data_IF_784705551185
#
_entry.id   IF_784705551185
#
_cell.length_a   1.000
_cell.length_b   1.000
_cell.length_c   1.000
_cell.angle_alpha   90.00
_cell.angle_beta   90.00
_cell.angle_gamma   90.00
#
_symmetry.space_group_name_H-M   'P 1'
#
loop_
_entity.id
_entity.type
_entity.pdbx_description
1 polymer ?
#
# COMPACT_ATOMS: atom_id res chain seq x y z
N UNK A 1 5.03 -25.22 2.78
CA UNK A 1 4.86 -24.79 1.60
C UNK A 1 6.03 -23.85 0.93
N UNK A 2 6.47 -23.93 0.29
CA UNK A 2 7.96 -22.70 0.11
C UNK A 2 7.49 -21.36 -0.23
N UNK A 3 8.31 -20.01 0.29
CA UNK A 3 8.01 -19.22 0.63
C UNK A 3 8.11 -18.86 -1.12
N UNK A 4 7.47 -17.57 -1.64
CA UNK A 4 7.64 -17.65 -3.08
C UNK A 4 7.37 -16.31 -3.50
N UNK A 5 8.10 -15.54 -4.53
CA UNK A 5 8.03 -14.18 -5.34
C UNK A 5 6.73 -14.09 -6.32
N UNK A 6 6.35 -12.46 -6.58
CA UNK A 6 5.43 -12.15 -7.27
C UNK A 6 5.79 -11.56 -8.35
N UNK A 7 5.20 -11.63 -9.25
CA UNK A 7 5.82 -10.84 -10.64
C UNK A 7 5.01 -9.36 -10.71
N UNK A 8 5.70 -8.72 -10.51
CA UNK A 8 4.77 -7.15 -10.16
C UNK A 8 4.15 -7.25 -11.61
N UNK A 9 2.89 -5.97 -11.60
CA UNK A 9 2.22 -5.05 -12.41
C UNK A 9 2.15 -3.91 -11.97
N UNK A 10 2.86 -3.25 -13.16
CA UNK A 10 2.92 -2.53 -13.17
C UNK A 10 1.73 -1.35 -13.90
N UNK A 11 1.47 -0.38 -13.39
CA UNK A 11 0.42 0.84 -14.38
C UNK A 11 0.59 2.31 -14.63
N UNK A 12 0.54 2.88 -15.90
CA UNK A 12 0.99 4.26 -15.82
C UNK A 12 -0.26 4.83 -15.45
N UNK A 13 0.85 6.08 -14.93
CA UNK A 13 -0.51 6.66 -14.29
C UNK A 13 -0.21 8.47 -14.72
N UNK A 14 -0.98 9.42 -14.72
CA UNK A 14 -0.35 10.94 -15.32
C UNK A 14 0.28 11.26 -14.13
N UNK A 15 0.63 10.74 -12.72
CA UNK A 15 1.09 11.47 -11.77
C UNK A 15 2.39 10.40 -11.88
N UNK A 16 3.18 9.75 -12.67
CA UNK A 16 3.71 8.76 -11.82
C UNK A 16 5.49 8.93 -12.58
N UNK A 17 6.14 8.66 -12.03
CA UNK A 17 8.01 8.54 -12.61
C UNK A 17 8.17 7.25 -12.58
N UNK A 18 10.26 7.30 -12.55
CA UNK A 18 10.19 6.37 -12.48
C UNK A 18 11.45 5.25 -11.99
N UNK A 19 11.51 5.68 -10.40
CA UNK A 19 12.52 5.28 -10.04
C UNK A 19 12.43 4.01 -9.71
N UNK A 20 11.55 3.23 -9.49
CA UNK A 20 11.31 1.93 -9.27
C UNK A 20 11.63 1.09 -10.82
N UNK A 21 10.94 1.43 -11.88
CA UNK A 21 11.16 1.15 -12.99
C UNK A 21 12.50 1.04 -13.82
N UNK A 22 13.31 2.01 -13.21
CA UNK A 22 14.86 2.12 -13.62
C UNK A 22 15.59 1.22 -12.79
N UNK A 23 15.31 1.17 -11.70
CA UNK A 23 15.34 0.12 -10.54
C UNK A 23 15.88 -1.51 -11.33
N UNK A 24 14.81 -1.71 -12.25
CA UNK A 24 14.22 -2.99 -12.59
C UNK A 24 15.04 -2.98 -14.06
N UNK A 25 15.53 -2.24 -14.68
CA UNK A 25 15.84 -1.93 -15.86
C UNK A 25 14.99 -1.84 -16.97
N UNK A 26 14.07 -1.02 -16.67
CA UNK A 26 12.38 -0.44 -17.89
C UNK A 26 12.45 1.15 -17.49
N UNK A 27 12.59 1.37 -19.16
CA UNK A 27 12.39 2.68 -19.43
C UNK A 27 11.30 3.76 -19.42
N UNK A 28 10.28 3.08 -18.25
CA UNK A 28 9.01 3.51 -18.52
C UNK A 28 8.86 4.83 -17.39
N UNK A 29 7.64 5.63 -17.15
CA UNK A 29 7.70 6.18 -16.32
C UNK A 29 6.17 5.21 -15.81
N UNK A 30 6.49 4.47 -14.85
CA UNK A 30 4.75 3.85 -14.05
C UNK A 30 4.86 4.47 -12.75
N UNK A 31 3.96 4.77 -12.58
CA UNK A 31 3.67 5.56 -11.26
C UNK A 31 3.05 4.66 -10.23
N UNK A 32 2.55 3.64 -10.53
CA UNK A 32 1.96 2.24 -9.46
C UNK A 32 2.98 0.78 -10.13
N UNK A 33 3.31 0.11 -8.94
CA UNK A 33 3.72 -1.18 -9.13
C UNK A 33 3.17 -2.12 -8.10
N UNK A 34 2.39 -2.71 -8.63
CA UNK A 34 1.76 -3.86 -7.61
C UNK A 34 2.61 -5.18 -6.68
N UNK A 35 3.60 -5.07 -6.23
CA UNK A 35 4.25 -6.22 -5.31
C UNK A 35 3.35 -7.23 -4.97
N UNK A 36 2.15 -6.92 -4.77
CA UNK A 36 1.31 -8.15 -3.96
C UNK A 36 -0.12 -7.66 -4.12
N UNK A 37 -0.64 -8.82 -4.81
CA UNK A 37 -2.03 -8.85 -5.03
C UNK A 37 -3.07 -9.28 -5.43
N UNK A 38 -4.08 -10.28 -4.82
CA UNK A 38 -4.89 -11.27 -4.76
C UNK A 38 -6.38 -10.48 -5.22
N UNK A 39 -6.86 -9.72 -5.81
CA UNK A 39 -8.02 -8.31 -5.80
C UNK A 39 -8.52 -9.17 -7.64
N UNK A 40 -9.33 -9.56 -7.82
CA UNK A 40 -9.89 -9.99 -9.31
C UNK A 40 -9.65 -8.95 -9.90
N UNK A 41 -9.70 -7.50 -9.86
CA UNK A 41 -9.23 -6.74 -10.96
C UNK A 41 -7.30 -6.80 -11.31
N UNK A 42 -6.66 -7.12 -10.43
CA UNK A 42 -5.11 -7.34 -10.53
C UNK A 42 -5.02 -8.07 -9.61
N UNK A 43 -4.42 -9.79 -10.34
CA UNK A 43 -3.97 -10.47 -8.90
C UNK A 43 -2.00 -11.02 -10.12
N UNK A 44 -1.13 -10.78 -9.01
CA UNK A 44 -0.36 -11.28 -9.66
C UNK A 44 -0.02 -12.43 -9.95
N UNK A 45 0.99 -13.21 -10.61
CA UNK A 45 1.64 -14.16 -11.15
C UNK A 45 2.65 -14.59 -9.79
N UNK A 46 2.76 -16.12 -9.36
CA UNK A 46 4.22 -16.41 -8.89
C UNK A 46 5.10 -16.68 -10.03
N UNK A 47 6.27 -16.06 -9.40
CA UNK A 47 7.44 -16.81 -10.54
C UNK A 47 8.10 -17.74 -10.70
N UNK A 48 7.89 -18.32 -11.93
CA UNK A 48 8.49 -19.42 -12.09
C UNK A 48 7.06 -20.62 -12.44
N UNK A 49 5.69 -20.10 -12.29
CA UNK A 49 4.50 -21.06 -12.92
C UNK A 49 3.75 -19.83 -13.48
N UNK A 50 2.75 -20.47 -14.11
CA UNK A 50 1.58 -20.10 -14.84
C UNK A 50 0.29 -19.53 -13.82
N UNK A 51 0.55 -19.74 -12.53
CA UNK A 51 -0.57 -19.58 -11.23
C UNK A 51 -0.36 -18.06 -10.50
N UNK A 52 -1.53 -17.65 -10.75
CA UNK A 52 -1.67 -16.05 -9.81
C UNK A 52 -1.93 -16.70 -8.55
N UNK A 53 -1.67 -15.34 -7.78
CA UNK A 53 -1.74 -15.80 -6.11
C UNK A 53 -2.99 -15.93 -5.64
N UNK A 54 -4.24 -15.16 -6.76
CA UNK A 54 -5.60 -15.34 -6.26
C UNK A 54 -6.11 -16.56 -6.63
N UNK A 55 -5.47 -17.53 -7.97
CA UNK A 55 -5.71 -18.53 -8.16
C UNK A 55 -5.26 -20.13 -6.94
N UNK A 56 -3.88 -19.05 -6.49
CA UNK A 56 -3.43 -20.25 -5.45
C UNK A 56 -4.42 -20.33 -4.28
N UNK A 57 -4.52 -19.06 -3.67
CA UNK A 57 -5.38 -18.82 -2.52
C UNK A 57 -6.22 -19.56 -3.01
N UNK A 58 -7.33 -19.41 -3.73
CA UNK A 58 -8.85 -20.29 -4.45
C UNK A 58 -8.43 -21.99 -4.15
N UNK A 59 -7.56 -22.20 -4.45
CA UNK A 59 -6.92 -23.70 -4.48
C UNK A 59 -6.73 -24.03 -3.10
N UNK A 60 -6.00 -23.35 -2.28
CA UNK A 60 -4.98 -24.11 -0.89
C UNK A 60 -5.21 -22.71 0.31
N UNK A 61 -6.61 -22.65 0.09
CA UNK A 61 -7.10 -21.11 1.01
C UNK A 61 -5.93 -21.20 2.65
N UNK A 62 -6.90 -22.37 3.18
CA UNK A 62 -5.97 -22.57 4.71
C UNK A 62 -4.21 -22.85 4.79
N UNK A 63 -3.67 -23.32 3.54
CA UNK A 63 -2.24 -23.61 3.86
C UNK A 63 -1.52 -22.13 3.14
N UNK A 64 -2.05 -21.67 2.25
CA UNK A 64 -1.70 -19.76 2.30
C UNK A 64 -1.55 -18.87 3.26
N UNK A 65 -3.31 -18.84 3.44
CA UNK A 65 -3.18 -17.64 4.45
C UNK A 65 -3.22 -17.84 5.93
N UNK A 66 -4.29 -19.61 6.57
CA UNK A 66 -3.98 -19.46 7.28
C UNK A 66 -5.86 -19.99 8.45
N UNK A 67 -5.85 -20.39 8.76
CA UNK A 67 -7.29 -20.65 8.99
C UNK A 67 -8.05 -19.84 9.04
N UNK A 68 -9.38 -19.83 8.63
CA UNK A 68 -10.33 -19.03 9.06
C UNK A 68 -10.39 -17.83 7.86
N UNK A 69 -8.54 -17.47 7.43
CA UNK A 69 -8.59 -16.59 6.56
C UNK A 69 -8.83 -16.37 5.19
N UNK A 70 -9.97 -15.63 4.53
CA UNK A 70 -10.41 -15.30 3.13
C UNK A 70 -9.81 -14.49 2.49
N UNK A 71 -9.86 -14.34 1.05
CA UNK A 71 -9.79 -13.61 -0.14
C UNK A 71 -9.49 -11.89 0.27
N UNK A 72 -10.68 -12.06 0.93
CA UNK A 72 -10.94 -10.62 1.65
C UNK A 72 -9.73 -9.82 2.65
N UNK A 73 -9.74 -10.61 3.40
CA UNK A 73 -8.09 -10.13 4.53
C UNK A 73 -6.57 -10.83 3.75
N UNK A 74 -6.59 -10.94 2.75
CA UNK A 74 -5.17 -10.66 2.10
C UNK A 74 -4.77 -8.96 1.64
N UNK A 75 -3.58 -9.04 2.40
CA UNK A 75 -3.43 -7.78 1.82
C UNK A 75 -2.58 -7.53 0.30
N UNK A 76 -2.91 -6.06 0.48
CA UNK A 76 -2.45 -5.35 -1.00
C UNK A 76 -1.55 -4.80 -1.23
N UNK A 77 0.08 -4.98 -1.60
CA UNK A 77 1.26 -4.15 -1.45
C UNK A 77 1.69 -3.15 -2.62
N UNK A 78 1.62 -2.10 -3.04
CA UNK A 78 2.03 -1.42 -3.98
C UNK A 78 2.89 -0.17 -3.66
N UNK A 79 4.30 -0.24 -4.58
CA UNK A 79 4.97 0.84 -4.35
C UNK A 79 4.11 2.47 -5.30
N UNK A 80 4.28 3.15 -5.02
CA UNK A 80 3.50 4.88 -5.45
C UNK A 80 5.18 5.16 -5.76
N UNK A 81 5.43 5.86 -7.14
CA UNK A 81 6.06 6.56 -7.45
C UNK A 81 6.06 7.61 -7.76
N UNK A 82 5.65 9.31 -7.20
CA UNK A 82 5.86 10.50 -7.74
C UNK A 82 6.42 11.16 -8.41
N UNK A 83 6.17 12.24 -9.67
CA UNK A 83 6.72 13.16 -9.84
C UNK A 83 5.78 14.39 -9.75
N UNK A 84 4.67 13.90 -9.54
CA UNK A 84 3.09 14.67 -9.05
C UNK A 84 2.16 14.59 -8.08
N UNK A 85 1.46 15.22 -7.21
CA UNK A 85 0.49 14.97 -6.68
C UNK A 85 -0.54 14.03 -7.03
N UNK A 86 -1.00 12.94 -6.58
CA UNK A 86 -1.86 11.85 -6.96
C UNK A 86 -3.14 13.10 -6.80
N UNK A 87 -4.28 12.59 -7.26
CA UNK A 87 -5.93 12.71 -7.07
C UNK A 87 -5.93 12.85 -5.07
N UNK A 88 -6.65 14.10 -4.84
CA UNK A 88 -7.40 13.63 -3.26
C UNK A 88 -8.17 12.96 -3.99
N UNK A 89 -8.23 12.10 -2.72
CA UNK A 89 -9.32 10.71 -2.68
C UNK A 89 -9.78 10.33 -1.47
N UNK A 90 -10.29 9.54 -1.50
CA UNK A 90 -11.32 8.92 0.07
C UNK A 90 -11.68 7.32 -0.60
N UNK A 91 -10.90 6.16 1.14
CA UNK A 91 -12.09 5.07 0.31
C UNK A 91 -13.09 4.62 1.47
N UNK A 92 -14.01 4.38 1.13
CA UNK A 92 -15.27 3.99 1.75
C UNK A 92 -14.81 2.72 2.58
N UNK A 93 -15.38 2.47 4.12
CA UNK A 93 -15.43 1.25 4.90
C UNK A 93 -16.30 0.01 4.22
N UNK A 94 -16.29 -0.93 4.38
CA UNK A 94 -16.99 -2.14 3.56
C UNK A 94 -18.22 -1.77 3.42
N UNK A 95 -19.18 -1.73 4.46
CA UNK A 95 -20.65 -1.67 4.39
C UNK A 95 -21.27 -0.84 2.84
N UNK A 96 -20.47 0.25 3.01
CA UNK A 96 -20.88 1.45 1.73
C UNK A 96 -20.00 0.90 0.56
N UNK A 97 -18.62 0.21 0.57
CA UNK A 97 -18.04 -0.51 -0.90
C UNK A 97 -19.22 -1.61 -1.23
N UNK A 98 -19.64 -2.40 -0.44
CA UNK A 98 -19.90 -3.69 -0.96
C UNK A 98 -21.47 -2.84 -1.41
N UNK A 99 -22.01 -2.19 -1.19
CA UNK A 99 -23.32 -1.71 -1.52
C UNK A 99 -23.55 -0.85 -2.63
N UNK A 100 -22.28 0.09 -2.67
CA UNK A 100 -22.33 1.08 -4.06
C UNK A 100 -20.90 0.97 -4.74
N UNK A 101 -20.07 -0.33 -4.79
CA UNK A 101 -19.09 -0.41 -5.91
C UNK A 101 -18.41 -2.04 -6.09
N UNK A 102 -19.79 -3.14 -5.64
CA UNK A 102 -19.68 -4.53 -5.45
C UNK A 102 -18.07 -4.88 -5.01
N UNK A 103 -17.59 -4.60 -3.91
CA UNK A 103 -16.04 -4.45 -3.27
C UNK A 103 -15.83 -3.72 -2.49
N UNK A 104 -15.11 -4.24 -1.52
CA UNK A 104 -14.69 -3.84 -0.12
C UNK A 104 -14.22 -2.29 -0.08
N UNK A 105 -14.50 -2.05 1.50
CA UNK A 105 -13.50 -0.79 1.72
C UNK A 105 -11.96 -0.49 1.51
N UNK A 106 -11.76 0.52 1.68
CA UNK A 106 -10.46 0.33 2.03
C UNK A 106 -9.64 0.92 3.17
N UNK A 107 -8.61 0.09 3.91
CA UNK A 107 -7.65 0.71 4.94
C UNK A 107 -6.17 0.78 4.41
N UNK A 108 -5.35 1.94 4.46
CA UNK A 108 -4.24 1.53 4.26
C UNK A 108 -3.12 2.54 4.52
N UNK A 109 -1.87 2.35 4.92
CA UNK A 109 -0.64 2.98 5.41
C UNK A 109 -0.01 3.28 4.05
N UNK A 110 1.48 4.30 4.85
CA UNK A 110 2.47 4.87 3.28
C UNK A 110 3.33 4.40 4.42
N UNK A 111 4.52 3.79 3.99
CA UNK A 111 6.13 3.97 4.53
C UNK A 111 6.90 4.65 2.87
N UNK A 112 7.98 6.01 3.73
CA UNK A 112 8.02 6.74 3.06
C UNK A 112 9.44 6.36 2.75
N UNK A 113 9.55 5.46 0.84
CA UNK A 113 11.48 5.41 0.83
C UNK A 113 11.68 6.38 0.17
N UNK A 114 11.75 7.30 -0.21
CA UNK A 114 12.14 8.78 -0.19
C UNK A 114 11.38 9.78 -0.47
N UNK A 115 11.65 10.19 -0.12
CA UNK A 115 11.14 11.86 -0.50
C UNK A 115 11.77 13.32 -0.67
N UNK A 116 11.89 13.98 -1.70
CA UNK A 116 12.41 15.47 -1.94
C UNK A 116 12.37 16.15 -0.37
N UNK A 117 13.68 17.01 -0.20
CA UNK A 117 13.49 18.16 0.60
C UNK A 117 12.15 19.24 0.47
N UNK A 118 11.42 18.75 1.78
CA UNK A 118 10.05 19.96 1.68
C UNK A 118 8.79 19.32 1.07
N UNK A 119 9.41 17.72 0.62
CA UNK A 119 7.53 16.90 0.24
C UNK A 119 6.68 17.24 1.07
N UNK A 120 5.35 16.56 0.80
CA UNK A 120 4.12 17.16 1.66
C UNK A 120 3.24 15.74 1.12
N UNK A 121 2.25 15.65 2.17
CA UNK A 121 0.86 14.13 1.59
C UNK A 121 0.13 15.64 2.46
N UNK A 122 -1.18 14.97 1.57
CA UNK A 122 -2.23 15.10 2.53
C UNK A 122 -2.88 14.37 3.00
N UNK A 123 -3.56 14.08 4.23
CA UNK A 123 -4.20 13.44 5.40
C UNK A 123 -4.88 13.88 6.63
N UNK A 124 -6.63 14.33 5.82
CA UNK A 124 -7.37 14.48 6.19
C UNK A 124 -7.46 16.56 5.88
N UNK A 125 -8.09 16.95 6.60
CA UNK A 125 -8.97 18.01 6.53
C UNK A 125 -7.90 19.08 7.68
N UNK A 126 -8.71 20.56 7.42
CA UNK A 126 -8.11 21.66 8.32
C UNK A 126 -9.26 22.06 9.07
N UNK A 127 -10.14 21.60 8.60
CA UNK A 127 -11.44 22.08 9.29
C UNK A 127 -12.60 20.62 9.32
N UNK A 128 -13.58 20.85 9.87
CA UNK A 128 -14.40 19.78 9.53
C UNK A 128 -15.79 20.31 9.22
N UNK A 129 -16.00 21.20 8.27
CA UNK A 129 -17.36 21.83 8.10
C UNK A 129 -17.16 21.40 6.49
N UNK A 130 -18.15 20.37 6.45
CA UNK A 130 -18.55 19.86 4.93
C UNK A 130 -18.73 20.98 4.19
N UNK A 131 -19.92 21.30 4.14
CA UNK A 131 -20.63 22.61 3.39
C UNK A 131 -19.26 23.42 2.90
N UNK A 132 -18.94 24.08 3.88
CA UNK A 132 -17.56 24.98 3.43
C UNK A 132 -16.62 24.44 2.91
N UNK A 133 -16.16 23.03 2.76
CA UNK A 133 -15.19 22.22 2.09
C UNK A 133 -15.97 21.83 0.91
N UNK A 134 -17.17 21.60 0.69
CA UNK A 134 -18.13 21.74 -0.50
C UNK A 134 -18.17 23.21 -1.38
N UNK A 135 -18.38 23.95 -0.41
CA UNK A 135 -18.43 25.31 -1.92
C UNK A 135 -17.01 25.34 -1.47
N UNK A 136 -15.99 25.10 -1.45
CA UNK A 136 -14.20 25.36 -1.62
C UNK A 136 -13.95 24.77 -3.05
N UNK A 137 -14.69 23.67 -2.68
CA UNK A 137 -14.67 22.26 -3.71
C UNK A 137 -15.29 22.51 -5.08
N UNK A 138 -16.40 23.29 -5.46
CA UNK A 138 -17.39 23.74 -6.21
C UNK A 138 -16.56 25.41 -7.07
N UNK A 139 -15.84 26.13 -6.06
CA UNK A 139 -15.06 26.78 -6.37
C UNK A 139 -13.02 27.00 -6.84
N UNK A 140 -12.69 26.01 -7.08
CA UNK A 140 -11.20 25.27 -7.18
C UNK A 140 -10.61 25.83 -6.30
N UNK A 141 -10.97 26.31 -5.11
CA UNK A 141 -10.24 26.71 -3.84
C UNK A 141 -10.38 25.52 -2.45
N UNK A 142 -10.44 24.50 -2.71
CA UNK A 142 -10.07 23.26 -1.64
C UNK A 142 -9.24 23.38 -1.46
N UNK A 143 -8.08 23.66 -1.76
CA UNK A 143 -6.27 22.97 -1.95
C UNK A 143 -6.30 23.96 -0.34
N UNK A 144 -6.86 25.02 0.23
CA UNK A 144 -6.49 25.16 1.48
C UNK A 144 -7.24 24.35 3.36
N UNK A 145 -8.16 24.00 2.74
CA UNK A 145 -8.21 23.30 3.69
C UNK A 145 -8.04 21.96 3.66
N UNK A 146 -7.03 21.58 2.77
CA UNK A 146 -6.50 20.01 2.86
C UNK A 146 -5.40 20.41 4.07
N UNK A 147 -5.30 19.22 4.80
CA UNK A 147 -4.10 19.08 5.65
C UNK A 147 -3.00 18.64 5.10
N UNK A 148 -1.63 19.02 5.00
CA UNK A 148 -0.49 19.01 4.56
C UNK A 148 0.18 18.77 4.94
N UNK A 149 1.08 17.43 5.15
CA UNK A 149 1.97 16.96 6.31
C UNK A 149 3.12 16.81 5.21
N UNK A 150 4.32 17.31 6.10
CA UNK A 150 5.36 17.05 5.35
C UNK A 150 6.51 15.71 6.48
N UNK A 151 6.64 15.11 4.82
CA UNK A 151 7.25 13.59 5.40
C UNK A 151 8.91 13.32 4.50
N UNK A 152 9.12 12.89 5.00
CA UNK A 152 10.75 12.21 4.84
C UNK A 152 10.85 10.79 5.20
N UNK A 153 11.81 10.43 4.21
CA UNK A 153 12.28 8.98 4.50
C UNK A 153 12.17 8.54 5.84
N UNK A 154 11.78 6.98 5.39
CA UNK A 154 11.42 6.07 6.75
C UNK A 154 9.87 6.67 7.55
N UNK A 155 9.33 8.00 7.22
CA UNK A 155 8.47 7.75 7.96
C UNK A 155 7.06 6.82 7.52
N UNK A 156 6.36 7.05 8.49
CA UNK A 156 5.08 5.83 8.64
C UNK A 156 4.05 6.57 8.85
N UNK A 157 2.99 6.65 7.52
CA UNK A 157 1.68 7.34 8.01
C UNK A 157 0.54 6.38 7.94
N UNK A 158 -0.80 6.38 8.13
CA UNK A 158 -1.87 5.04 8.55
C UNK A 158 -2.91 6.15 7.84
N UNK A 159 -3.56 5.93 6.84
CA UNK A 159 -4.85 6.31 6.51
C UNK A 159 -5.96 5.52 6.52
N UNK A 160 -6.70 5.73 7.44
CA UNK A 160 -7.75 5.04 7.58
C UNK A 160 -8.81 5.40 6.91
N UNK A 161 -9.94 4.48 6.50
CA UNK A 161 -10.96 4.58 5.54
C UNK A 161 -12.08 5.81 5.95
N UNK A 162 -12.25 6.61 4.93
CA UNK A 162 -13.38 7.89 5.27
C UNK A 162 -11.85 9.13 5.70
N UNK A 163 -10.96 8.64 5.51
CA UNK A 163 -10.01 10.17 5.39
C UNK A 163 -10.06 10.48 4.28
N UNK A 164 -9.64 11.82 3.59
CA UNK A 164 -9.13 12.52 2.15
C UNK A 164 -7.65 12.44 2.83
N UNK A 165 -7.22 12.12 1.62
CA UNK A 165 -5.80 11.54 1.44
C UNK A 165 -4.94 11.85 0.12
N UNK A 166 -4.05 11.96 0.12
CA UNK A 166 -3.24 12.06 -1.76
C UNK A 166 -1.26 12.12 -0.97
N UNK A 167 -1.01 10.97 -1.61
CA UNK A 167 0.66 11.53 -1.50
C UNK A 167 0.89 12.51 -2.59
N UNK A 168 2.28 13.35 -2.24
CA UNK A 168 2.42 14.78 -2.86
C UNK A 168 3.47 14.72 -4.02
N UNK A 169 4.02 15.58 -4.52
CA UNK A 169 5.03 14.86 -5.60
C UNK A 169 6.67 14.86 -4.62
N UNK A 170 7.02 14.18 -6.24
CA UNK A 170 8.44 13.91 -5.42
C UNK A 170 8.58 13.06 -4.49
N UNK A 171 7.96 11.91 -4.06
CA UNK A 171 8.10 11.48 -3.21
C UNK A 171 7.89 9.56 -3.58
N UNK A 172 8.28 8.61 -3.16
CA UNK A 172 8.67 7.06 -3.02
C UNK A 172 7.72 6.59 -1.93
N UNK A 173 6.98 5.55 -2.29
CA UNK A 173 6.42 5.15 -1.13
C UNK A 173 5.70 3.57 -1.32
N UNK A 174 6.05 2.64 -0.29
CA UNK A 174 5.20 1.39 -0.39
C UNK A 174 4.02 1.48 0.39
N UNK A 175 2.75 1.66 -0.47
CA UNK A 175 1.54 1.15 0.26
C UNK A 175 1.24 -0.18 0.76
N UNK A 176 0.74 -0.29 1.68
CA UNK A 176 -0.07 -1.27 2.54
C UNK A 176 -1.36 -1.49 2.57
N UNK A 177 -2.17 -2.21 2.37
CA UNK A 177 -3.83 -1.72 2.14
C UNK A 177 -4.33 -3.28 2.18
N UNK A 178 -5.63 -3.35 2.61
CA UNK A 178 -6.92 -4.26 2.32
C UNK A 178 -7.22 -4.57 0.81
N UNK A 179 -7.61 -5.93 0.67
CA UNK A 179 -7.31 -6.25 -0.64
C UNK A 179 -8.74 -5.40 -1.37
N UNK A 180 -8.92 -4.15 -1.26
CA UNK A 180 -9.69 -3.44 -1.98
C UNK A 180 -9.23 -2.79 -3.71
N UNK A 181 -10.01 -2.24 -4.60
CA UNK A 181 -9.48 -0.85 -5.46
C UNK A 181 -10.87 -0.40 -5.56
N UNK A 182 -11.30 0.05 -4.38
CA UNK A 182 -12.37 1.13 -4.16
C UNK A 182 -11.70 2.02 -4.36
N UNK A 183 -11.92 3.06 -5.13
CA UNK A 183 -11.40 4.94 -4.67
C UNK A 183 -12.23 5.89 -5.03
N UNK A 184 -12.89 6.75 -4.47
CA UNK A 184 -13.30 7.45 -4.74
C UNK A 184 -12.75 9.06 -4.80
N UNK A 185 -12.63 9.48 -6.60
CA UNK A 185 -11.49 10.59 -6.70
C UNK A 185 -12.64 12.08 -5.99
N UNK A 186 -12.03 12.76 -4.89
CA UNK A 186 -12.48 13.77 -4.59
C UNK A 186 -12.24 15.17 -5.12
N UNK A 187 -11.06 14.99 -5.91
CA UNK A 187 -10.56 16.16 -6.84
C UNK A 187 -8.94 15.85 -7.23
N UNK A 188 -9.07 16.62 -8.29
CA UNK A 188 -7.63 15.79 -9.55
C UNK A 188 -7.09 17.36 -10.26
N UNK A 189 -7.33 18.43 -9.38
CA UNK A 189 -6.21 19.60 -9.85
C UNK A 189 -7.08 19.83 -11.28
N UNK A 190 -8.10 19.68 -11.89
CA UNK A 190 -8.46 19.46 -13.22
C UNK A 190 -7.38 19.13 -14.22
N UNK A 191 -7.06 17.82 -14.01
CA UNK A 191 -5.22 17.66 -14.96
C UNK A 191 -6.44 16.69 -16.15
N UNK A 192 -5.60 17.05 -17.17
CA UNK A 192 -5.71 16.15 -18.53
C UNK A 192 -5.07 15.06 -18.37
N UNK A 193 -5.33 13.76 -18.97
CA UNK A 193 -4.93 12.56 -19.32
C UNK A 193 -4.19 13.15 -20.97
N UNK A 194 -3.66 11.85 -21.59
CA UNK A 194 -2.67 11.78 -22.53
C UNK A 194 -3.92 12.17 -23.61
N UNK A 195 -5.32 11.43 -23.18
CA UNK A 195 -6.30 11.58 -24.35
C UNK A 195 -6.52 13.21 -24.09
N UNK A 196 -6.22 14.15 -23.12
CA UNK A 196 -6.70 15.73 -23.27
C UNK A 196 -7.87 15.77 -22.84
N UNK A 197 -8.29 14.12 -21.95
CA UNK A 197 -9.95 14.54 -20.70
C UNK A 197 -9.41 14.26 -19.48
N UNK A 198 -10.14 15.18 -18.45
CA UNK A 198 -9.84 14.60 -17.05
C UNK A 198 -10.45 13.36 -16.43
N UNK A 199 -10.03 12.92 -15.25
CA UNK A 199 -10.36 11.93 -14.81
C UNK A 199 -12.13 12.14 -14.41
N UNK A 200 -12.48 11.12 -14.03
CA UNK A 200 -14.05 11.43 -13.27
C UNK A 200 -13.97 11.36 -12.13
N UNK A 201 -14.54 12.58 -11.53
CA UNK A 201 -14.63 12.82 -9.64
C UNK A 201 -15.85 11.76 -9.16
N UNK A 202 -15.85 11.43 -8.35
CA UNK A 202 -16.66 11.05 -7.61
C UNK A 202 -17.44 11.59 -6.19
N UNK A 203 -17.53 12.71 -6.59
CA UNK A 203 -17.91 14.18 -5.80
C UNK A 203 -18.62 13.62 -4.44
N UNK A 204 -20.09 13.08 -4.96
CA UNK A 204 -21.22 12.51 -4.20
C UNK A 204 -20.94 11.37 -3.41
N UNK A 205 -20.00 10.63 -3.49
CA UNK A 205 -19.53 9.35 -2.50
C UNK A 205 -18.35 9.52 -2.46
N UNK A 206 -17.74 10.58 -2.35
CA UNK A 206 -16.94 11.08 -1.56
C UNK A 206 -16.92 11.70 -0.44
N UNK A 207 -18.15 12.64 -0.10
CA UNK A 207 -18.91 13.51 0.65
C UNK A 207 -19.54 12.19 1.59
N UNK A 208 -19.79 11.62 1.14
CA UNK A 208 -20.79 10.65 1.64
C UNK A 208 -20.26 9.70 2.78
N UNK A 209 -18.71 9.18 2.66
CA UNK A 209 -17.84 8.78 3.35
C UNK A 209 -16.48 9.40 3.89
N UNK A 210 -16.35 10.39 4.03
CA UNK A 210 -15.50 11.28 4.68
C UNK A 210 -15.86 11.67 5.73
N UNK A 211 -15.07 11.27 6.56
CA UNK A 211 -14.85 11.86 8.35
C UNK A 211 -14.07 13.02 8.36
N UNK A 212 -14.59 14.63 8.19
CA UNK A 212 -13.59 15.20 8.22
C UNK A 212 -13.12 15.46 9.67
N UNK A 213 -13.37 14.68 10.84
CA UNK A 213 -13.03 14.87 12.09
C UNK A 213 -11.39 14.09 12.25
N UNK A 214 -11.16 12.66 11.13
CA UNK A 214 -9.81 12.52 11.07
C UNK A 214 -8.66 12.50 10.67
N UNK A 215 -7.86 12.62 11.64
CA UNK A 215 -6.37 13.00 12.21
C UNK A 215 -5.29 11.73 11.53
N UNK A 216 -4.36 12.24 10.83
CA UNK A 216 -3.54 10.80 10.94
C UNK A 216 -2.78 10.37 11.89
N UNK A 217 -2.11 8.77 11.79
CA UNK A 217 -1.55 8.84 12.80
C UNK A 217 0.17 8.71 11.67
N UNK A 218 0.72 9.43 12.42
CA UNK A 218 2.14 9.48 11.87
C UNK A 218 3.21 9.07 12.40
N UNK A 219 4.08 8.09 12.23
CA UNK A 219 5.24 7.51 12.96
C UNK A 219 6.36 7.56 12.72
N UNK A 220 7.11 8.28 13.31
CA UNK A 220 8.60 8.50 12.55
C UNK A 220 9.78 8.04 12.48
N UNK A 221 10.60 7.26 11.67
CA UNK A 221 11.57 6.44 11.58
C UNK A 221 12.49 6.51 12.94
N UNK A 222 12.54 5.34 13.25
CA UNK A 222 13.39 5.46 14.68
C UNK A 222 15.32 4.32 14.46
N UNK A 223 14.91 4.13 13.42
CA UNK A 223 16.17 3.17 12.79
C UNK A 223 16.37 1.49 14.31
N UNK A 224 15.39 0.98 14.24
CA UNK A 224 15.28 -0.02 14.87
C UNK A 224 13.93 -0.58 15.09
N UNK A 225 14.54 -2.37 14.92
CA UNK A 225 13.29 -3.03 14.77
C UNK A 225 12.06 -2.46 15.47
N UNK A 226 10.45 -2.50 15.24
CA UNK A 226 9.55 -2.27 15.85
C UNK A 226 8.27 -2.50 15.26
N UNK A 227 7.47 -2.57 15.95
CA UNK A 227 6.22 -1.81 15.04
C UNK A 227 5.80 -0.67 14.97
N UNK A 228 5.52 -0.29 13.76
CA UNK A 228 5.25 0.61 12.53
C UNK A 228 3.48 1.36 12.64
N UNK A 229 3.00 -0.21 12.30
CA UNK A 229 1.48 0.04 11.99
C UNK A 229 1.19 -0.60 12.73
N UNK A 230 -0.31 -0.16 13.54
CA UNK A 230 -1.07 -0.89 14.34
C UNK A 230 -2.94 -0.52 14.23
N UNK A 231 -2.90 -1.05 12.76
CA UNK A 231 -4.37 -1.03 11.98
C UNK A 231 -5.50 -2.15 12.42
N UNK A 232 -6.53 -1.95 12.61
CA UNK A 232 -7.71 -2.97 12.38
C UNK A 232 -7.39 -4.57 11.41
N UNK A 233 -7.38 -3.92 10.44
CA UNK A 233 -6.90 -5.20 9.51
C UNK A 233 -5.65 -5.82 9.41
N UNK A 234 -4.68 -5.04 9.79
CA UNK A 234 -3.17 -5.50 9.69
C UNK A 234 -1.98 -4.98 10.33
N UNK A 235 -1.44 -5.53 10.16
CA UNK A 235 0.07 -4.63 11.43
C UNK A 235 1.14 -4.79 10.24
N UNK A 236 2.24 -3.72 10.74
CA UNK A 236 3.26 -3.78 9.85
C UNK A 236 4.41 -3.42 11.00
N UNK A 237 6.01 -4.31 10.41
CA UNK A 237 6.93 -4.39 11.29
C UNK A 237 7.57 -3.68 10.98
N UNK A 238 8.46 -2.51 10.96
CA UNK A 238 10.29 -2.40 10.49
C UNK A 238 11.31 -2.93 11.05
N UNK A 239 12.20 -4.09 10.62
CA UNK A 239 12.83 -5.03 10.92
C UNK A 239 14.44 -4.58 10.37
N UNK A 240 15.27 -4.45 11.23
CA UNK A 240 16.34 -3.80 11.13
C UNK A 240 17.42 -5.38 11.56
N UNK A 241 17.97 -6.32 10.67
CA UNK A 241 18.36 -7.95 11.51
C UNK A 241 19.56 -7.50 11.55
N UNK A 242 19.78 -6.83 12.74
CA UNK A 242 21.50 -7.37 13.17
C UNK A 242 21.99 -8.25 13.43
N UNK A 243 20.99 -8.96 13.52
CA UNK A 243 21.74 -10.95 13.30
C UNK A 243 20.70 -12.10 12.90
N UNK A 244 21.00 -12.86 12.19
CA UNK A 244 20.23 -13.91 12.03
C UNK A 244 18.89 -13.78 12.73
N UNK A 245 17.33 -13.65 12.32
CA UNK A 245 16.59 -13.42 13.15
C UNK A 245 15.66 -14.54 12.52
N UNK A 246 14.71 -15.27 13.33
CA UNK A 246 13.56 -16.42 12.63
C UNK A 246 12.21 -15.71 12.98
N UNK A 247 11.51 -15.85 11.51
CA UNK A 247 10.02 -15.68 12.04
C UNK A 247 9.02 -16.68 11.91
N UNK A 248 7.94 -16.61 12.45
CA UNK A 248 6.83 -18.21 12.20
C UNK A 248 5.85 -17.51 11.70
N UNK A 249 5.22 -18.34 11.32
CA UNK A 249 3.35 -18.22 10.78
C UNK A 249 3.12 -18.84 11.22
N UNK A 250 2.53 -18.36 12.64
CA UNK A 250 2.00 -18.96 13.94
C UNK A 250 0.25 -19.45 13.77
N UNK A 251 -0.67 -17.94 13.11
CA UNK A 251 -1.83 -17.94 12.72
C UNK A 251 -2.41 -17.58 10.77
N UNK A 252 -1.15 -16.60 10.24
CA UNK A 252 -1.51 -17.05 9.33
C UNK A 252 -0.10 -16.36 8.32
N UNK A 253 0.01 -16.22 6.61
CA UNK A 253 0.96 -15.59 5.83
C UNK A 253 1.37 -14.69 6.86
N UNK A 254 2.95 -14.22 6.24
CA UNK A 254 2.95 -13.21 6.34
C UNK A 254 4.23 -12.35 4.75
N UNK A 255 3.76 -11.62 4.41
CA UNK A 255 4.82 -10.39 3.82
C UNK A 255 6.06 -9.95 4.25
N UNK A 256 7.55 -10.18 3.53
CA UNK A 256 8.74 -9.49 3.63
C UNK A 256 8.55 -8.21 2.29
N UNK A 257 8.62 -7.13 2.93
CA UNK A 257 8.94 -5.98 1.38
C UNK A 257 10.64 -5.68 2.07
N UNK A 258 11.49 -5.86 0.53
CA UNK A 258 12.84 -5.28 0.65
C UNK A 258 12.61 -4.01 0.49
N UNK A 259 13.33 -3.21 1.58
CA UNK A 259 13.15 -1.57 1.26
C UNK A 259 14.16 -1.07 1.20
N UNK A 260 15.60 -1.85 0.99
CA UNK A 260 17.18 -1.18 1.03
C UNK A 260 17.64 -2.49 0.21
N UNK A 261 19.16 -2.84 0.54
CA UNK A 261 19.93 -4.00 -0.53
C UNK A 261 19.34 -5.10 -0.28
N UNK A 262 19.92 -5.70 -1.38
CA UNK A 262 19.32 -7.45 -1.40
C UNK A 262 19.76 -8.23 -0.43
N UNK A 263 18.48 -8.76 0.41
CA UNK A 263 18.96 -9.74 1.19
C UNK A 263 18.82 -11.05 1.26
N UNK A 264 19.09 -11.83 2.28
CA UNK A 264 18.83 -13.21 1.82
C UNK A 264 17.58 -13.82 3.25
N UNK A 265 16.87 -14.53 2.52
CA UNK A 265 15.96 -15.21 3.35
C UNK A 265 15.65 -16.70 3.08
N UNK A 266 16.24 -17.60 4.35
CA UNK A 266 16.42 -19.07 4.17
C UNK A 266 15.25 -19.70 5.08
N UNK A 267 14.46 -20.65 3.99
CA UNK A 267 13.37 -21.48 4.51
C UNK A 267 13.95 -22.84 4.03
N UNK A 268 13.68 -23.99 5.10
CA UNK A 268 14.21 -25.33 5.24
C UNK A 268 15.82 -25.50 4.52
N UNK A 269 16.37 -24.81 5.08
CA UNK A 269 18.15 -24.80 4.68
C UNK A 269 18.60 -24.13 3.18
N UNK A 270 17.28 -23.75 2.57
CA UNK A 270 17.67 -23.16 1.16
C UNK A 270 17.14 -21.30 1.16
N UNK A 271 18.13 -21.37 0.12
CA UNK A 271 18.16 -19.74 0.47
C UNK A 271 17.64 -18.78 -0.63
N UNK A 272 16.68 -18.07 -0.27
CA UNK A 272 16.13 -17.12 -1.62
C UNK A 272 16.79 -15.88 -1.28
N UNK A 273 17.59 -15.62 -2.30
CA UNK A 273 17.54 -13.87 -2.35
C UNK A 273 16.33 -13.27 -2.69
N UNK A 274 16.08 -12.04 -1.93
CA UNK A 274 14.90 -10.97 -2.17
C UNK A 274 15.63 -9.59 -2.76
N UNK A 275 15.72 -9.32 -3.58
CA UNK A 275 16.25 -7.95 -4.42
C UNK A 275 15.47 -6.69 -3.72
N UNK A 276 16.42 -5.90 -3.91
CA UNK A 276 15.61 -4.55 -3.40
C UNK A 276 13.97 -4.43 -4.05
N UNK A 277 13.33 -3.34 -3.30
CA UNK A 277 12.30 -3.53 -4.04
C UNK A 277 11.53 -4.59 -4.37
N UNK A 278 11.57 -5.95 -3.67
CA UNK A 278 10.71 -6.91 -4.60
C UNK A 278 9.99 -7.49 -2.74
N UNK A 279 8.63 -8.11 -3.14
CA UNK A 279 8.15 -8.65 -2.05
C UNK A 279 7.80 -10.22 -2.19
N UNK A 280 8.65 -10.56 -0.71
CA UNK A 280 8.41 -12.10 -0.64
C UNK A 280 7.15 -12.36 0.41
N UNK A 281 6.03 -13.10 -0.61
CA UNK A 281 4.76 -13.90 0.12
C UNK A 281 5.19 -14.87 0.53
N UNK A 282 5.29 -15.13 2.03
CA UNK A 282 5.58 -16.59 2.71
C UNK A 282 4.09 -17.59 3.54
N UNK A 283 3.62 -18.01 3.04
CA UNK A 283 2.08 -18.90 3.28
C UNK A 283 2.60 -19.55 4.78
N UNK A 284 1.00 -19.47 5.19
CA UNK A 284 0.98 -19.89 6.44
C UNK A 284 1.86 -21.36 6.62
N UNK A 285 1.71 -22.56 5.58
CA UNK A 285 2.23 -23.25 5.38
C UNK A 285 3.64 -23.43 5.40
N UNK A 286 4.58 -22.36 4.93
CA UNK A 286 5.96 -22.02 5.25
C UNK A 286 6.41 -22.81 6.99
N UNK A 287 5.32 -22.22 7.97
CA UNK A 287 5.92 -22.14 9.43
C UNK A 287 6.77 -21.38 10.09
N UNK A 288 8.04 -21.22 9.07
CA UNK A 288 9.52 -20.73 9.58
C UNK A 288 10.11 -20.25 8.86
N UNK A 289 11.03 -19.01 8.81
CA UNK A 289 12.13 -18.56 8.26
C UNK A 289 12.74 -17.74 8.67
N UNK A 290 14.02 -17.60 8.37
CA UNK A 290 14.96 -16.81 9.16
C UNK A 290 15.29 -15.75 8.13
N UNK A 291 15.66 -14.47 8.09
CA UNK A 291 16.22 -13.42 7.75
C UNK A 291 17.95 -13.36 8.24
N UNK A 292 18.40 -12.80 7.12
CA UNK A 292 19.32 -13.10 7.57
C UNK A 292 20.23 -11.45 7.93
N UNK A 293 21.42 -11.96 8.51
CA UNK A 293 21.92 -10.19 9.18
C UNK A 293 21.77 -9.66 8.09
N UNK A 294 22.00 -8.11 8.32
CA UNK A 294 21.76 -6.99 7.22
C UNK A 294 20.85 -6.22 6.80
N UNK A 295 19.80 -7.48 6.83
CA UNK A 295 18.45 -7.05 6.28
C UNK A 295 17.59 -5.97 6.81
N UNK A 296 17.16 -5.22 5.58
CA UNK A 296 16.38 -4.05 6.41
C UNK A 296 15.03 -4.73 5.93
N UNK A 297 13.66 -4.63 6.24
CA UNK A 297 12.42 -5.33 5.82
C UNK A 297 11.54 -4.21 6.42
N UNK A 298 10.48 -4.35 5.19
CA UNK A 298 9.40 -4.31 5.96
C UNK A 298 8.57 -5.93 6.15
N UNK A 299 7.81 -6.19 7.19
CA UNK A 299 7.00 -7.39 7.71
C UNK A 299 5.33 -7.19 7.83
N UNK A 300 4.91 -7.08 6.79
CA UNK A 300 3.50 -6.99 7.22
C UNK A 300 2.13 -8.36 7.10
N UNK A 301 1.61 -8.40 8.32
CA UNK A 301 0.76 -9.44 8.66
C UNK A 301 -0.64 -8.71 8.39
N UNK A 302 -1.62 -9.66 8.13
CA UNK A 302 -3.14 -9.66 8.10
C UNK A 302 -3.74 -9.70 9.37
N UNK A 303 -4.90 -8.95 9.88
CA UNK A 303 -5.22 -8.88 11.16
C UNK A 303 -6.95 -9.24 10.98
N UNK A 304 -7.21 -10.23 11.89
CA UNK A 304 -8.54 -10.41 11.65
C UNK A 304 -9.43 -9.69 13.89
N UNK A 305 -10.26 -8.92 13.11
CA UNK A 305 -11.52 -8.42 14.14
C UNK A 305 -11.86 -9.59 15.16
#
# INVERSE_FOLDING_TARGET
MKPFLLEPIHDYTIWGTNHISKARGIDEDYGTWWEVSAHPYCSNKIVGTDKTLMEMIQESQDEVLGKGYTLHETLRLAYLDTKNALSIQVHPEDDYALEHSNDYGKYESWYILDAKPGATLVAGTTINDADEIKNALMNNDVDKYLNKVKVHKGDYIIIPSGMLHALGKDILALEVGTNSNTTYRFYDYNRKGKDGKTRPLHVKESFDVTNFNLKPTFVPQKHETHRIGDCPNFTVDEVYADSDMDLTCDEHYMILSNIDADCTIVWNNEEIVLPQYDSLFVPFASKKITIKQGAHLLVSNPRKD
#
